data_IF_543973621393
#
_entry.id   IF_543973621393
#
_cell.length_a   1.000
_cell.length_b   1.000
_cell.length_c   1.000
_cell.angle_alpha   90.00
_cell.angle_beta   90.00
_cell.angle_gamma   90.00
#
_symmetry.space_group_name_H-M   'P 1'
#
loop_
_entity.id
_entity.type
_entity.pdbx_description
1 polymer ?
#
# COMPACT_ATOMS: atom_id res chain seq x y z
N UNK A 1 -18.63 28.64 -19.84
CA UNK A 1 -17.77 29.85 -19.45
C UNK A 1 -15.87 29.42 -20.04
N UNK A 2 -15.50 29.49 -21.01
CA UNK A 2 -14.25 29.15 -21.70
C UNK A 2 -13.65 30.37 -20.95
N UNK A 3 -12.54 30.46 -20.13
CA UNK A 3 -12.01 31.21 -19.57
C UNK A 3 -10.57 31.63 -20.57
N UNK A 4 -10.50 33.00 -20.52
CA UNK A 4 -9.66 33.74 -21.65
C UNK A 4 -8.25 33.05 -22.17
N UNK A 5 -7.50 33.52 -22.99
CA UNK A 5 -6.55 33.50 -23.91
C UNK A 5 -4.84 32.91 -22.64
N UNK A 6 -5.04 31.86 -22.32
CA UNK A 6 -3.79 31.76 -21.98
C UNK A 6 -3.28 31.76 -23.21
N UNK A 7 -1.31 32.00 -23.17
CA UNK A 7 -0.65 31.58 -24.25
C UNK A 7 0.23 30.39 -23.36
N UNK A 8 0.16 29.51 -24.88
CA UNK A 8 1.07 28.43 -24.55
C UNK A 8 2.19 28.69 -24.15
N UNK A 9 2.70 28.03 -22.93
CA UNK A 9 4.50 28.28 -22.56
C UNK A 9 5.05 27.60 -23.33
N UNK A 10 6.17 28.48 -24.06
CA UNK A 10 7.00 28.00 -25.13
C UNK A 10 7.50 26.22 -24.98
N UNK A 11 7.70 25.86 -24.22
CA UNK A 11 7.94 24.60 -23.62
C UNK A 11 7.19 23.28 -24.06
N UNK A 12 6.05 23.98 -24.38
CA UNK A 12 4.71 22.93 -25.01
C UNK A 12 4.29 23.11 -26.32
N UNK A 13 5.14 24.09 -27.17
CA UNK A 13 4.79 24.19 -28.24
C UNK A 13 5.06 22.89 -29.24
N UNK A 14 5.91 22.37 -29.12
CA UNK A 14 6.32 20.96 -29.71
C UNK A 14 5.23 20.00 -29.34
N UNK A 15 4.77 20.03 -28.20
CA UNK A 15 4.31 18.72 -27.88
C UNK A 15 2.41 19.32 -28.06
N UNK A 16 2.09 20.20 -27.95
CA UNK A 16 0.73 20.40 -29.04
C UNK A 16 0.87 20.53 -29.99
N UNK A 17 1.70 20.79 -30.69
CA UNK A 17 1.82 20.29 -32.18
C UNK A 17 1.19 19.07 -32.76
N UNK A 18 2.41 18.17 -31.86
CA UNK A 18 2.46 16.97 -32.13
C UNK A 18 0.80 15.97 -31.75
N UNK A 19 0.35 16.84 -30.86
CA UNK A 19 -1.29 15.88 -30.10
C UNK A 19 -2.42 16.91 -30.70
N UNK A 20 -2.45 17.72 -31.33
CA UNK A 20 -3.24 18.61 -31.80
C UNK A 20 -4.39 18.97 -30.51
N UNK A 21 -3.69 19.89 -29.49
CA UNK A 21 -4.00 20.29 -28.27
C UNK A 21 -3.50 21.24 -27.66
N UNK A 22 -4.04 22.33 -27.57
CA UNK A 22 -3.36 23.06 -25.98
C UNK A 22 -3.20 22.69 -24.79
N UNK A 23 -2.11 22.42 -24.57
CA UNK A 23 -1.16 22.04 -23.34
C UNK A 23 -0.79 22.99 -22.57
N UNK A 24 -1.50 24.00 -21.14
CA UNK A 24 -1.30 24.53 -20.42
C UNK A 24 -0.82 24.24 -18.96
N UNK A 25 0.25 24.83 -18.54
CA UNK A 25 0.72 24.72 -16.88
C UNK A 25 -0.39 25.05 -15.98
N UNK A 26 -1.31 23.83 -15.33
CA UNK A 26 -1.64 24.15 -14.32
C UNK A 26 -0.82 25.05 -13.07
N UNK A 27 -0.45 26.02 -13.14
CA UNK A 27 0.36 26.53 -12.08
C UNK A 27 -0.57 26.71 -10.72
N UNK A 28 -0.42 26.29 -9.53
CA UNK A 28 0.90 26.08 -9.42
C UNK A 28 1.60 24.77 -9.63
N UNK A 29 3.19 24.49 -9.47
CA UNK A 29 4.12 23.12 -10.48
C UNK A 29 3.88 22.59 -8.94
N UNK A 30 3.34 21.18 -9.18
CA UNK A 30 3.51 20.58 -8.28
C UNK A 30 4.96 19.95 -8.50
N UNK A 31 6.06 20.28 -8.22
CA UNK A 31 7.43 19.66 -8.21
C UNK A 31 7.47 18.58 -7.03
N UNK A 32 8.56 17.43 -7.18
CA UNK A 32 8.99 16.83 -5.79
C UNK A 32 10.17 17.80 -5.38
N UNK A 33 9.86 17.34 -4.12
CA UNK A 33 10.62 18.15 -3.17
C UNK A 33 11.50 16.88 -2.03
N UNK A 34 12.40 16.89 -2.15
CA UNK A 34 12.98 15.79 -0.92
C UNK A 34 12.67 16.68 0.80
N UNK A 35 11.95 15.49 1.62
CA UNK A 35 11.77 16.10 2.98
C UNK A 35 13.14 16.00 3.71
N UNK A 36 13.90 17.52 4.13
CA UNK A 36 14.60 17.70 4.99
C UNK A 36 15.42 16.68 5.69
N UNK A 37 14.21 15.77 6.68
CA UNK A 37 14.64 14.86 6.97
C UNK A 37 14.96 13.44 6.53
N UNK A 38 14.92 13.07 5.41
CA UNK A 38 15.06 11.91 4.48
C UNK A 38 16.55 11.90 4.35
N UNK A 39 17.29 12.54 4.44
CA UNK A 39 18.52 12.06 4.38
C UNK A 39 19.48 11.54 6.02
N UNK A 40 18.63 12.06 6.51
CA UNK A 40 19.01 11.15 8.28
C UNK A 40 18.79 9.83 8.20
N UNK A 41 17.32 9.60 7.22
CA UNK A 41 16.80 7.90 7.53
C UNK A 41 17.40 7.40 6.09
N UNK A 42 18.24 7.42 5.46
CA UNK A 42 18.64 7.27 4.02
C UNK A 42 19.96 6.82 4.82
N UNK A 43 20.70 7.41 5.62
CA UNK A 43 21.63 6.55 6.51
C UNK A 43 21.34 5.79 7.63
N UNK A 44 20.02 5.72 7.97
CA UNK A 44 19.77 4.79 8.85
C UNK A 44 19.05 3.28 8.06
N UNK A 45 18.58 3.80 6.78
CA UNK A 45 18.28 2.29 5.80
C UNK A 45 20.00 2.11 5.28
N UNK A 46 20.61 2.76 4.96
CA UNK A 46 21.82 2.09 4.26
C UNK A 46 22.32 0.43 4.53
N UNK A 47 22.07 -0.13 5.63
CA UNK A 47 21.98 -1.26 6.17
C UNK A 47 21.54 -2.59 5.62
N UNK A 48 21.98 -3.39 5.19
CA UNK A 48 21.35 -4.57 4.50
C UNK A 48 19.95 -5.08 5.88
N UNK A 49 20.61 -5.09 6.98
CA UNK A 49 19.82 -5.50 8.05
C UNK A 49 18.68 -4.48 8.52
N UNK A 50 18.63 -3.05 7.81
CA UNK A 50 17.97 -2.43 8.60
C UNK A 50 16.14 -2.60 8.13
N UNK A 51 15.66 -2.26 9.00
CA UNK A 51 14.51 -2.66 9.24
C UNK A 51 13.13 -1.24 9.39
N UNK A 52 13.04 -0.42 8.14
CA UNK A 52 12.71 0.87 8.25
C UNK A 52 10.91 0.73 8.07
N UNK A 53 10.38 0.93 8.92
CA UNK A 53 9.10 1.37 9.35
C UNK A 53 8.21 3.18 8.90
N UNK A 54 7.28 3.33 7.75
CA UNK A 54 6.97 4.78 7.34
C UNK A 54 5.14 5.02 7.67
N UNK A 55 4.74 5.90 8.42
CA UNK A 55 3.79 5.89 9.27
C UNK A 55 3.50 7.48 8.74
N UNK A 56 1.96 7.42 9.10
CA UNK A 56 1.36 8.89 9.48
C UNK A 56 0.48 8.94 8.40
N UNK A 57 -0.47 10.74 8.63
CA UNK A 57 -1.83 10.14 7.94
C UNK A 57 -1.86 10.24 6.60
N UNK A 58 -3.02 9.61 6.28
CA UNK A 58 -3.31 9.95 5.11
C UNK A 58 -2.97 11.40 4.14
N UNK A 59 -2.13 11.05 2.79
CA UNK A 59 -1.66 11.79 2.09
C UNK A 59 -0.35 12.68 2.72
N UNK A 60 0.16 12.26 3.69
CA UNK A 60 0.99 13.29 4.64
C UNK A 60 2.60 12.30 3.75
N UNK A 61 2.65 11.72 2.23
CA UNK A 61 3.72 11.63 1.49
C UNK A 61 4.53 10.35 1.84
N UNK A 62 4.01 9.05 2.27
CA UNK A 62 4.65 8.50 2.94
C UNK A 62 4.64 7.14 1.12
N UNK A 63 3.80 6.73 0.21
CA UNK A 63 4.13 6.60 -1.02
C UNK A 63 4.76 7.54 -1.69
N UNK A 64 5.30 8.63 -1.41
CA UNK A 64 6.34 9.61 -2.52
C UNK A 64 8.06 8.88 -1.48
N UNK A 65 8.01 9.12 -0.42
CA UNK A 65 9.18 8.53 0.34
C UNK A 65 9.59 7.23 0.16
N UNK A 66 8.64 5.99 0.61
CA UNK A 66 8.81 4.76 0.03
C UNK A 66 9.41 5.04 -1.48
N UNK A 67 9.18 5.23 -2.85
CA UNK A 67 9.33 5.33 -4.27
C UNK A 67 10.93 5.78 -3.94
N UNK A 68 11.18 7.18 -3.46
CA UNK A 68 12.59 7.65 -2.82
C UNK A 68 13.53 7.16 -2.46
N UNK A 69 13.27 6.09 -1.42
CA UNK A 69 13.97 5.47 -0.67
C UNK A 69 14.26 4.12 -1.34
N UNK A 70 13.39 3.36 -1.54
CA UNK A 70 13.78 2.26 -2.54
C UNK A 70 14.42 2.61 -3.72
N UNK A 71 14.56 4.08 -4.46
CA UNK A 71 15.48 4.26 -5.75
C UNK A 71 16.61 4.21 -5.22
N UNK A 72 17.06 5.44 -3.70
CA UNK A 72 18.06 5.56 -3.42
C UNK A 72 18.84 4.00 -2.83
N UNK A 73 17.97 3.16 -2.44
CA UNK A 73 19.22 2.02 -1.92
C UNK A 73 19.09 1.34 -3.20
N UNK A 74 18.54 1.28 -3.95
CA UNK A 74 18.74 0.32 -5.35
C UNK A 74 20.15 0.03 -6.21
N UNK A 75 20.61 1.61 -6.01
CA UNK A 75 22.27 1.24 -5.89
C UNK A 75 22.88 0.32 -5.37
N UNK A 76 22.53 -0.27 -4.40
CA UNK A 76 23.94 -1.05 -3.17
C UNK A 76 23.19 -2.56 -3.20
N UNK A 77 21.55 -2.61 -3.71
CA UNK A 77 20.65 -3.78 -4.24
C UNK A 77 19.44 -3.91 -3.87
N UNK A 78 18.99 -5.27 -4.03
CA UNK A 78 17.25 -5.46 -3.88
C UNK A 78 17.06 -5.08 -2.57
N UNK A 79 15.82 -4.59 -2.63
CA UNK A 79 15.17 -3.93 -1.28
C UNK A 79 13.88 -4.89 -1.32
N UNK A 80 13.55 -5.53 0.25
CA UNK A 80 12.01 -5.66 0.38
C UNK A 80 10.81 -4.89 0.93
N UNK A 81 10.47 -4.59 -0.56
CA UNK A 81 8.96 -4.00 0.42
C UNK A 81 7.65 -4.81 0.62
N UNK A 82 7.51 -4.40 2.27
CA UNK A 82 6.19 -4.45 2.80
C UNK A 82 5.13 -4.05 2.71
N UNK A 83 4.43 -4.06 2.54
CA UNK A 83 2.87 -3.38 2.10
C UNK A 83 2.04 -3.42 2.62
N UNK A 84 1.73 -2.53 3.65
CA UNK A 84 0.74 -2.89 5.23
C UNK A 84 -0.52 -1.85 4.83
N UNK A 85 -0.33 -1.32 3.05
CA UNK A 85 -1.76 -0.65 3.18
C UNK A 85 -2.40 -1.44 2.29
N UNK A 86 -3.70 -1.81 2.49
CA UNK A 86 -4.57 -2.71 1.41
C UNK A 86 -5.27 -1.37 0.84
N UNK A 87 -5.15 -0.02 1.24
CA UNK A 87 -6.45 0.48 0.91
C UNK A 87 -5.31 1.62 -0.83
N UNK A 88 -4.29 1.46 -0.60
CA UNK A 88 -3.69 2.12 -1.33
C UNK A 88 -1.96 1.20 -1.82
N UNK A 89 -2.27 0.19 -2.15
CA UNK A 89 -1.15 -0.43 -2.16
C UNK A 89 0.07 0.09 -3.19
N UNK A 90 1.12 -0.23 -2.97
CA UNK A 90 2.08 -0.04 -3.81
C UNK A 90 2.49 -1.03 -5.36
N UNK A 91 2.59 -2.34 -4.89
CA UNK A 91 3.09 -2.72 -6.09
C UNK A 91 1.71 -4.02 -6.58
N UNK A 92 0.27 -3.82 -5.95
CA UNK A 92 -0.95 -4.77 -6.51
C UNK A 92 -2.02 -3.95 -6.64
N UNK A 93 -3.20 -4.59 -6.73
CA UNK A 93 -4.25 -4.02 -6.64
C UNK A 93 -5.00 -3.73 -5.30
N UNK A 94 -5.71 -3.25 -5.07
CA UNK A 94 -6.03 -2.81 -3.38
C UNK A 94 -6.59 -4.21 -3.30
N UNK A 95 -7.06 -4.09 -1.79
CA UNK A 95 -7.27 -4.97 -0.63
C UNK A 95 -6.17 -6.66 -0.39
N UNK A 96 -5.52 -5.84 -0.47
CA UNK A 96 -3.62 -7.11 -0.74
C UNK A 96 -2.79 -6.54 0.48
N UNK A 97 -2.53 -7.15 1.19
CA UNK A 97 -0.75 -6.80 1.89
C UNK A 97 0.02 -7.67 1.37
N UNK A 98 1.59 -6.96 1.03
CA UNK A 98 2.47 -8.06 0.04
C UNK A 98 3.74 -7.53 0.20
N UNK A 99 4.35 -8.58 0.47
CA UNK A 99 5.62 -8.51 0.16
C UNK A 99 6.45 -8.60 -0.58
N UNK A 100 7.62 -7.74 -1.38
CA UNK A 100 7.88 -7.94 -2.76
C UNK A 100 9.33 -7.29 -3.08
N UNK A 101 10.09 -7.88 -3.41
CA UNK A 101 11.68 -7.58 -3.80
C UNK A 101 11.58 -6.93 -4.97
N UNK A 102 12.48 -5.34 -4.88
CA UNK A 102 12.35 -4.86 -5.72
C UNK A 102 13.89 -4.74 -6.38
N UNK A 103 14.03 -4.99 -7.52
CA UNK A 103 15.67 -4.90 -8.02
C UNK A 103 15.43 -3.85 -9.20
N UNK A 104 14.76 -2.56 -9.55
CA UNK A 104 14.57 -1.71 -10.73
C UNK A 104 13.67 -0.70 -10.25
N UNK A 105 14.38 0.84 -10.64
CA UNK A 105 13.62 2.17 -9.89
C UNK A 105 12.01 1.62 -10.08
N UNK A 106 11.42 2.69 -9.54
CA UNK A 106 10.15 2.87 -9.37
C UNK A 106 9.99 4.42 -9.70
N UNK A 107 9.43 4.42 -11.03
CA UNK A 107 8.92 5.61 -11.73
C UNK A 107 7.46 5.64 -11.99
N UNK A 108 7.04 6.94 -11.91
CA UNK A 108 5.62 7.56 -11.65
C UNK A 108 4.77 7.07 -10.87
N UNK A 109 3.77 7.34 -10.82
CA UNK A 109 2.00 6.69 -10.15
C UNK A 109 1.96 4.84 -9.55
N UNK A 110 1.33 4.78 -8.94
CA UNK A 110 1.42 3.45 -8.42
C UNK A 110 1.14 1.98 -9.92
N UNK A 111 -0.15 2.56 -10.57
CA UNK A 111 -0.61 1.33 -11.53
C UNK A 111 0.63 1.55 -13.02
N UNK A 112 1.87 2.69 -12.96
CA UNK A 112 2.90 2.13 -13.46
C UNK A 112 3.99 0.85 -13.28
N UNK A 113 3.73 0.29 -12.53
CA UNK A 113 4.59 -0.47 -11.63
C UNK A 113 4.41 -1.44 -10.87
N UNK A 114 3.20 -2.16 -11.17
CA UNK A 114 2.52 -3.27 -10.45
C UNK A 114 3.49 -4.39 -10.94
N UNK A 115 3.68 -5.15 -9.68
CA UNK A 115 4.76 -6.32 -9.98
C UNK A 115 4.11 -7.40 -8.53
N UNK A 116 4.30 -8.60 -9.17
CA UNK A 116 4.20 -9.92 -8.75
C UNK A 116 5.09 -10.05 -7.22
N UNK A 117 4.12 -10.21 -5.98
CA UNK A 117 5.13 -10.17 -5.06
C UNK A 117 5.73 -11.47 -4.66
N UNK A 118 6.37 -11.39 -4.15
CA UNK A 118 6.85 -12.62 -3.67
C UNK A 118 5.91 -13.70 -2.42
N UNK A 119 5.09 -13.01 -1.74
CA UNK A 119 4.13 -13.35 -0.92
C UNK A 119 2.38 -11.97 -1.07
N UNK A 120 1.96 -12.56 -1.37
CA UNK A 120 -0.05 -11.78 -1.11
C UNK A 120 -0.79 -12.85 -0.47
N UNK A 121 -1.36 -11.24 0.71
CA UNK A 121 -2.39 -12.02 1.20
C UNK A 121 -3.71 -11.28 0.60
N UNK A 122 -4.07 -11.20 0.58
CA UNK A 122 -6.00 -11.11 -0.09
C UNK A 122 -6.27 -11.08 1.50
N UNK A 123 -7.24 -9.84 1.89
CA UNK A 123 -8.02 -9.83 3.16
C UNK A 123 -9.43 -9.22 2.46
N UNK A 124 -9.90 -9.25 1.31
CA UNK A 124 -10.72 -9.12 0.94
C UNK A 124 -11.38 -7.72 0.79
N UNK A 125 -11.00 -6.45 1.73
CA UNK A 125 -11.06 -5.34 1.66
C UNK A 125 -10.20 -4.16 1.83
N UNK A 126 -10.76 -2.99 1.82
CA UNK A 126 -10.17 -1.58 1.85
C UNK A 126 -10.34 -0.88 2.90
N UNK A 127 -10.94 -1.25 3.95
CA UNK A 127 -11.65 -1.01 5.07
C UNK A 127 -11.30 -1.17 6.12
N UNK A 128 -9.93 -1.41 6.79
CA UNK A 128 -9.91 -2.31 8.01
C UNK A 128 -10.68 -2.01 9.21
N UNK A 129 -11.43 -1.38 9.32
CA UNK A 129 -12.66 -1.49 10.53
C UNK A 129 -13.24 -2.41 9.97
N UNK A 130 -14.09 -2.62 9.39
CA UNK A 130 -14.87 -3.86 8.95
C UNK A 130 -14.26 -4.99 9.15
N UNK A 131 -13.22 -5.40 9.07
CA UNK A 131 -12.38 -6.87 9.88
C UNK A 131 -10.88 -6.68 10.66
N UNK A 132 -11.00 -5.92 11.70
CA UNK A 132 -9.33 -5.90 12.45
C UNK A 132 -8.69 -6.95 12.90
N UNK A 133 -9.00 -8.24 13.02
CA UNK A 133 -8.80 -9.28 12.96
C UNK A 133 -7.74 -9.66 11.52
N UNK A 134 -8.86 -9.38 10.73
CA UNK A 134 -8.48 -10.36 9.46
C UNK A 134 -6.77 -9.47 8.83
N UNK A 135 -7.55 -7.56 8.89
CA UNK A 135 -6.17 -7.44 8.71
C UNK A 135 -4.88 -7.76 9.81
N UNK A 136 -5.05 -7.91 11.34
CA UNK A 136 -3.84 -8.10 12.23
C UNK A 136 -3.42 -9.50 11.99
N UNK A 137 -3.81 -10.33 11.30
CA UNK A 137 -3.45 -11.62 11.08
C UNK A 137 -2.84 -11.82 9.85
N UNK A 138 -3.07 -11.22 8.48
CA UNK A 138 -2.39 -10.89 7.61
C UNK A 138 -1.18 -10.40 7.57
N UNK A 139 -0.73 -9.07 8.76
CA UNK A 139 -0.02 -8.63 8.81
C UNK A 139 1.63 -9.34 9.95
N UNK A 140 0.25 -10.15 10.71
CA UNK A 140 1.40 -11.12 11.71
C UNK A 140 1.79 -12.49 10.55
N UNK A 141 0.97 -12.74 9.42
CA UNK A 141 1.40 -13.79 8.52
C UNK A 141 2.57 -13.15 7.83
N UNK A 142 2.30 -12.03 6.97
CA UNK A 142 3.27 -11.37 6.29
C UNK A 142 4.27 -11.39 7.05
N UNK A 143 4.38 -10.85 8.15
CA UNK A 143 5.87 -9.91 8.80
C UNK A 143 6.63 -11.85 9.24
N UNK A 144 6.05 -12.66 9.71
CA UNK A 144 6.65 -13.89 9.91
C UNK A 144 7.02 -14.68 8.84
N UNK A 145 6.63 -14.50 7.94
CA UNK A 145 6.88 -14.90 6.81
C UNK A 145 8.31 -14.10 5.81
N UNK A 146 7.74 -13.12 5.95
CA UNK A 146 9.30 -12.01 5.59
C UNK A 146 10.88 -12.51 6.70
N UNK A 147 10.43 -12.65 8.11
CA UNK A 147 11.58 -12.79 9.13
C UNK A 147 12.16 -14.43 8.78
N UNK A 148 11.20 -15.41 8.44
CA UNK A 148 11.49 -16.84 8.49
C UNK A 148 12.37 -17.06 6.99
N UNK A 149 12.60 -15.53 6.23
CA UNK A 149 13.24 -16.37 5.08
C UNK A 149 14.72 -15.33 5.11
N UNK A 150 15.37 -16.60 4.43
CA UNK A 150 17.00 -15.76 4.91
C UNK A 150 17.51 -15.08 3.61
N UNK A 151 16.81 -15.19 2.67
CA UNK A 151 17.18 -14.14 1.83
C UNK A 151 16.78 -12.70 2.15
N UNK A 152 15.85 -12.67 2.30
CA UNK A 152 14.91 -11.41 2.52
C UNK A 152 15.56 -10.91 4.27
N UNK A 153 16.30 -11.73 4.82
CA UNK A 153 17.37 -11.41 5.81
C UNK A 153 18.30 -10.29 6.04
N UNK A 154 19.08 -10.56 5.01
CA UNK A 154 20.21 -9.97 3.56
C UNK A 154 19.74 -8.86 3.14
N UNK A 155 18.51 -8.30 3.24
CA UNK A 155 18.45 -6.96 2.18
C UNK A 155 17.03 -6.12 2.97
N UNK A 156 18.00 -4.64 3.06
CA UNK A 156 16.99 -4.03 3.96
C UNK A 156 15.54 -3.66 3.65
N UNK A 157 14.55 -4.14 4.70
CA UNK A 157 13.29 -3.57 4.35
C UNK A 157 12.42 -2.35 4.43
N UNK A 158 11.83 -1.85 3.59
CA UNK A 158 10.73 -0.99 3.76
C UNK A 158 9.50 -1.36 3.57
N UNK A 159 8.94 -0.76 4.96
CA UNK A 159 7.63 -0.96 5.68
C UNK A 159 6.33 0.00 5.35
N UNK A 160 5.63 0.03 4.21
CA UNK A 160 4.77 0.70 3.91
C UNK A 160 3.17 1.46 4.68
N UNK A 161 2.93 1.58 5.23
CA UNK A 161 1.93 1.44 5.99
C UNK A 161 0.49 2.57 5.83
N UNK A 162 -1.01 1.69 6.07
CA UNK A 162 -2.18 2.58 5.93
C UNK A 162 -1.85 3.70 6.46
N UNK A 163 -2.78 5.09 5.98
CA UNK A 163 -2.61 6.07 6.70
C UNK A 163 -3.89 6.61 7.60
N UNK A 164 -4.16 5.24 8.54
CA UNK A 164 -5.34 5.47 9.20
C UNK A 164 -4.59 5.66 10.86
N UNK A 165 -5.17 7.09 11.01
CA UNK A 165 -4.79 7.65 12.83
C UNK A 165 -5.48 7.58 13.74
N UNK A 166 -6.58 7.43 13.52
CA UNK A 166 -7.37 7.40 15.16
C UNK A 166 -7.15 5.97 15.65
N UNK A 167 -7.42 5.33 16.69
CA UNK A 167 -7.49 4.47 17.73
C UNK A 167 -7.04 3.17 17.68
N UNK A 168 -8.07 3.11 16.46
CA UNK A 168 -7.51 1.63 15.64
C UNK A 168 -6.45 1.74 15.29
N UNK A 169 -6.06 2.57 14.47
CA UNK A 169 -5.06 3.18 13.48
C UNK A 169 -3.52 2.88 14.11
N UNK A 170 -3.82 3.67 15.67
CA UNK A 170 -2.74 3.85 16.89
C UNK A 170 -2.45 1.94 16.95
N UNK A 171 -3.28 1.74 17.42
CA UNK A 171 -3.52 -0.57 17.61
C UNK A 171 -2.75 -0.92 16.71
N UNK A 172 -2.65 -0.70 15.21
CA UNK A 172 -2.26 -1.44 14.25
C UNK A 172 -0.90 -0.82 14.14
N UNK A 173 -0.55 0.43 13.98
CA UNK A 173 0.67 0.51 14.45
C UNK A 173 1.71 0.19 15.24
N UNK A 174 1.31 0.25 16.43
CA UNK A 174 1.87 -0.27 17.50
C UNK A 174 1.96 -1.88 17.58
N UNK A 175 0.85 -2.91 16.83
CA UNK A 175 1.26 -4.32 16.67
C UNK A 175 2.53 -4.44 15.51
N UNK A 176 2.10 -3.59 14.82
CA UNK A 176 2.81 -3.52 13.28
C UNK A 176 4.28 -3.52 13.73
N UNK A 177 4.58 -2.16 14.54
CA UNK A 177 6.17 -2.48 15.64
C UNK A 177 7.03 -3.06 16.19
N UNK A 178 5.63 -3.82 17.51
CA UNK A 178 5.87 -4.72 18.02
C UNK A 178 6.41 -5.99 17.43
N UNK A 179 5.50 -6.30 16.34
CA UNK A 179 5.61 -7.77 15.28
C UNK A 179 7.48 -7.72 14.73
N UNK A 180 7.67 -6.40 14.09
CA UNK A 180 8.44 -6.16 13.34
C UNK A 180 10.09 -6.43 13.80
N UNK A 181 9.61 -4.97 15.15
CA UNK A 181 10.74 -5.11 15.62
C UNK A 181 11.91 -3.78 15.13
N UNK A 182 11.64 -2.69 14.01
CA UNK A 182 12.16 -1.86 13.53
C UNK A 182 13.34 -1.64 13.59
N UNK A 183 14.23 -1.17 12.53
CA UNK A 183 15.43 -0.17 13.39
C UNK A 183 16.05 1.26 13.37
N UNK A 184 14.40 1.15 12.83
CA UNK A 184 14.33 3.04 12.28
C UNK A 184 12.42 3.10 12.12
N UNK A 185 12.00 4.00 12.83
CA UNK A 185 10.68 4.82 12.62
C UNK A 185 10.24 5.63 12.14
N UNK A 186 10.02 6.36 10.28
CA UNK A 186 9.20 7.62 10.18
C UNK A 186 8.32 8.10 10.58
N UNK A 187 7.66 8.73 10.85
CA UNK A 187 6.61 9.17 11.48
C UNK A 187 6.49 10.39 10.88
N UNK A 188 5.07 10.73 10.18
CA UNK A 188 4.75 11.73 9.60
C UNK A 188 4.04 12.12 10.53
N UNK A 189 4.41 13.88 10.63
CA UNK A 189 3.43 14.51 11.30
C UNK A 189 2.90 15.49 10.82
N UNK A 190 1.22 16.03 10.88
CA UNK A 190 0.56 16.86 10.54
C UNK A 190 0.19 17.53 12.03
N UNK A 191 0.11 19.12 11.08
CA UNK A 191 -1.15 20.26 11.79
C UNK A 191 -2.19 19.58 12.05
N UNK A 192 -2.96 19.22 11.18
CA UNK A 192 -4.26 18.89 11.14
C UNK A 192 -4.30 17.26 11.94
N UNK A 193 -5.26 17.65 13.01
CA UNK A 193 -5.26 16.38 14.38
C UNK A 193 -5.81 15.15 13.93
N UNK A 194 -6.45 15.42 13.05
CA UNK A 194 -7.09 13.83 12.62
C UNK A 194 -6.69 13.12 11.40
N UNK A 195 -5.20 13.58 11.00
CA UNK A 195 -4.31 13.35 10.45
C UNK A 195 -2.57 13.09 10.99
N UNK A 196 -3.01 12.74 12.30
CA UNK A 196 -1.91 12.38 13.25
C UNK A 196 -2.00 11.57 14.17
N UNK A 197 -1.18 10.53 14.73
CA UNK A 197 -1.61 10.06 15.57
C UNK A 197 -1.68 10.60 17.21
N UNK A 198 -2.29 10.35 18.25
CA UNK A 198 -2.28 11.12 19.69
C UNK A 198 -1.34 10.94 20.19
N UNK A 199 -0.07 10.02 19.84
CA UNK A 199 0.74 10.07 20.80
C UNK A 199 2.07 9.70 19.40
N UNK A 200 3.67 10.02 19.75
CA UNK A 200 4.62 9.90 18.86
C UNK A 200 4.79 8.64 19.25
N UNK A 201 5.43 7.71 17.64
CA UNK A 201 5.84 6.39 18.36
C UNK A 201 6.90 6.08 18.43
N UNK A 202 7.83 6.70 19.30
CA UNK A 202 8.81 6.60 20.46
C UNK A 202 9.14 5.24 20.44
N UNK A 203 10.19 4.67 20.88
CA UNK A 203 10.38 2.78 21.60
C UNK A 203 9.92 3.01 22.88
N UNK A 204 9.73 3.81 23.94
CA UNK A 204 9.43 4.27 25.04
C UNK A 204 7.49 4.26 24.54
N UNK A 205 6.61 4.94 24.28
CA UNK A 205 5.40 5.26 24.02
C UNK A 205 4.64 4.18 23.54
N UNK A 206 5.67 3.09 22.69
CA UNK A 206 5.06 2.20 21.91
C UNK A 206 5.28 0.96 23.09
N UNK A 207 5.80 0.88 23.81
CA UNK A 207 6.08 0.33 25.21
C UNK A 207 4.57 0.27 25.90
N UNK A 208 4.53 1.31 26.39
CA UNK A 208 2.98 1.76 27.33
C UNK A 208 2.10 1.35 26.00
N UNK A 209 1.48 2.03 25.35
CA UNK A 209 1.12 1.26 23.75
C UNK A 209 0.71 -0.15 24.22
N UNK A 210 1.81 -0.80 23.96
CA UNK A 210 1.58 -2.52 24.73
C UNK A 210 1.37 -2.88 25.63
N UNK A 211 1.41 -2.02 26.28
CA UNK A 211 1.40 -2.82 27.93
C UNK A 211 -0.42 -1.98 27.97
N UNK A 212 -1.04 -1.05 27.17
CA UNK A 212 -2.24 -0.78 27.46
C UNK A 212 -2.85 -1.84 26.32
N UNK A 213 -2.82 -2.28 25.39
CA UNK A 213 -3.54 -3.18 24.45
C UNK A 213 -2.97 -4.71 24.75
N UNK A 214 -2.05 -4.97 25.30
CA UNK A 214 -1.56 -6.36 26.05
C UNK A 214 -2.89 -7.86 25.90
N UNK A 215 -4.24 -7.14 26.28
CA UNK A 215 -5.36 -8.14 26.88
C UNK A 215 -6.50 -7.78 25.33
N UNK A 216 -6.32 -6.65 24.20
CA UNK A 216 -6.90 -6.32 23.00
C UNK A 216 -6.46 -8.01 22.14
N UNK A 217 -7.78 -8.43 21.49
CA UNK A 217 -7.58 -10.02 20.71
C UNK A 217 -6.37 -9.51 19.69
N UNK A 218 -6.39 -8.67 19.43
CA UNK A 218 -5.47 -8.06 18.31
C UNK A 218 -3.74 -8.19 18.65
N UNK A 219 -3.80 -7.86 20.12
CA UNK A 219 -2.28 -8.43 20.28
C UNK A 219 -2.46 -10.09 21.17
N UNK A 220 -2.96 -10.67 20.70
CA UNK A 220 -2.94 -12.14 21.17
C UNK A 220 -1.91 -12.87 20.78
N UNK A 221 -0.67 -13.66 21.42
CA UNK A 221 0.30 -14.06 21.12
C UNK A 221 1.00 -13.36 21.08
N UNK A 222 1.65 -11.82 21.22
CA UNK A 222 1.93 -11.19 20.40
C UNK A 222 3.09 -10.97 21.59
N UNK A 223 4.69 -10.69 21.82
CA UNK A 223 5.40 -10.47 22.87
C UNK A 223 5.84 -9.16 22.51
N UNK A 224 6.28 -8.62 23.40
CA UNK A 224 7.12 -7.22 23.35
C UNK A 224 8.54 -7.46 23.96
N UNK A 225 9.58 -7.11 23.20
CA UNK A 225 10.82 -6.76 23.55
C UNK A 225 10.94 -6.34 24.72
N UNK A 226 11.69 -6.76 26.11
CA UNK A 226 12.45 -5.57 27.20
C UNK A 226 13.09 -4.43 26.49
N UNK A 227 14.14 -5.28 25.37
CA UNK A 227 14.86 -4.15 24.79
C UNK A 227 14.65 -3.41 23.60
N UNK A 228 13.13 -3.61 23.23
CA UNK A 228 13.37 -2.71 22.04
C UNK A 228 13.78 -1.61 22.17
N UNK A 229 14.14 -1.18 21.17
CA UNK A 229 14.71 0.33 20.73
C UNK A 229 15.18 0.23 19.35
N UNK A 230 14.77 1.48 18.85
CA UNK A 230 15.16 2.10 17.20
C UNK A 230 15.22 3.66 16.88
N UNK A 231 15.73 3.93 15.94
CA UNK A 231 15.90 5.28 15.69
C UNK A 231 14.56 5.90 15.41
N UNK A 232 13.92 6.44 16.30
CA UNK A 232 12.68 7.30 15.81
C UNK A 232 12.49 8.77 15.02
N UNK A 233 12.23 8.98 14.25
CA UNK A 233 12.71 9.93 13.22
C UNK A 233 11.25 10.93 12.63
N UNK A 234 11.34 12.04 13.32
CA UNK A 234 9.99 13.07 13.04
C UNK A 234 9.67 13.93 11.78
N UNK A 235 9.13 13.31 10.40
CA UNK A 235 8.72 14.33 9.46
C UNK A 235 7.96 15.50 9.54
N UNK A 236 8.20 16.78 9.81
CA UNK A 236 7.08 17.43 10.54
C UNK A 236 6.42 18.11 8.43
N UNK A 237 5.00 18.29 9.21
CA UNK A 237 4.47 18.40 7.61
C UNK A 237 5.25 20.14 6.90
N UNK A 238 5.89 19.73 5.86
CA UNK A 238 6.39 21.16 5.41
C UNK A 238 5.10 21.81 4.30
N UNK A 239 4.10 21.52 4.16
CA UNK A 239 3.11 22.12 2.74
C UNK A 239 2.43 23.09 3.63
N UNK A 240 2.08 24.13 3.67
CA UNK A 240 1.30 25.54 4.57
C UNK A 240 0.06 24.36 4.46
N UNK A 241 -1.09 24.97 4.95
CA UNK A 241 -2.45 24.59 5.29
C UNK A 241 -3.12 25.15 3.86
N UNK A 242 -2.91 25.67 3.41
CA UNK A 242 -3.36 26.47 2.37
C UNK A 242 -3.28 25.76 0.90
N UNK A 243 -2.32 25.25 1.23
CA UNK A 243 -1.35 24.09 -0.52
C UNK A 243 -2.52 23.36 -0.57
N UNK A 244 -3.14 22.33 0.58
CA UNK A 244 -4.08 21.95 0.71
C UNK A 244 -4.77 21.42 -0.39
N UNK A 245 -5.55 22.54 -0.78
CA UNK A 245 -6.64 22.80 -1.38
C UNK A 245 -6.37 23.16 -3.50
N UNK A 246 -5.89 21.68 -3.34
CA UNK A 246 -5.77 21.51 -4.70
C UNK A 246 -6.27 20.79 -5.67
N UNK A 247 -6.92 21.41 -6.97
CA UNK A 247 -8.20 21.30 -7.82
C UNK A 247 -7.75 19.79 -8.69
N UNK A 248 -6.13 19.53 -8.40
CA UNK A 248 -5.12 18.05 -9.33
C UNK A 248 -5.03 16.77 -7.98
N UNK A 249 -5.80 16.94 -7.11
CA UNK A 249 -5.69 15.81 -6.28
C UNK A 249 -6.90 14.67 -6.65
N UNK A 250 -6.19 13.39 -7.08
CA UNK A 250 -6.24 12.41 -7.59
C UNK A 250 -7.25 11.45 -6.56
N UNK A 251 -8.48 11.09 -5.94
CA UNK A 251 -9.61 10.53 -4.82
C UNK A 251 -8.29 8.74 -4.95
N UNK A 252 -8.46 8.49 -3.44
CA UNK A 252 -7.73 7.34 -3.35
C UNK A 252 -9.01 5.96 -4.23
N UNK A 253 -9.69 6.66 -5.11
CA UNK A 253 -11.14 5.52 -5.09
C UNK A 253 -10.24 5.65 -6.75
N UNK A 254 -10.70 6.77 -7.28
CA UNK A 254 -10.18 7.04 -8.75
C UNK A 254 -8.40 6.21 -9.08
N UNK A 255 -7.51 6.33 -7.66
CA UNK A 255 -6.06 5.64 -7.62
C UNK A 255 -6.36 4.09 -8.29
N UNK A 256 -7.08 3.65 -7.36
CA UNK A 256 -7.81 1.94 -7.53
C UNK A 256 -8.18 1.57 -8.59
N UNK A 257 -8.74 2.65 -9.04
CA UNK A 257 -9.44 1.84 -10.69
C UNK A 257 -8.46 2.15 -11.36
N UNK A 258 -7.24 3.13 -11.49
CA UNK A 258 -6.39 2.99 -12.41
C UNK A 258 -5.31 1.79 -12.03
N UNK A 259 -5.35 1.54 -11.13
CA UNK A 259 -4.96 0.04 -10.96
C UNK A 259 -5.10 -0.47 -11.30
N UNK A 260 -6.96 -1.21 -11.27
CA UNK A 260 -6.99 -2.17 -11.97
C UNK A 260 -7.15 -2.34 -13.93
N UNK A 261 -7.11 -1.00 -14.28
CA UNK A 261 -6.99 -0.52 -15.60
C UNK A 261 -5.74 -1.24 -16.01
N UNK A 262 -5.06 -0.55 -15.20
CA UNK A 262 -3.12 -0.91 -15.62
C UNK A 262 -3.20 -2.52 -15.76
N UNK A 263 -3.43 -3.39 -14.48
CA UNK A 263 -3.29 -4.18 -14.74
C UNK A 263 -4.19 -5.30 -15.61
N UNK A 264 -5.53 -5.06 -16.28
CA UNK A 264 -6.24 -5.83 -17.24
C UNK A 264 -5.68 -5.20 -18.32
N UNK A 265 -5.08 -3.68 -18.28
CA UNK A 265 -4.30 -3.53 -19.64
C UNK A 265 -3.11 -4.66 -20.46
N UNK A 266 -2.63 -4.80 -19.09
CA UNK A 266 -1.49 -5.85 -19.46
C UNK A 266 -1.60 -7.22 -20.44
N UNK A 267 -3.33 -7.11 -20.54
CA UNK A 267 -3.87 -8.28 -21.61
C UNK A 267 -4.05 -7.56 -23.10
N UNK A 268 -4.05 -6.02 -23.03
CA UNK A 268 -4.36 -5.65 -24.19
C UNK A 268 -3.20 -5.48 -25.25
N UNK A 269 -2.96 -5.68 -26.53
CA UNK A 269 -1.74 -5.48 -27.18
C UNK A 269 -2.16 -4.06 -27.83
N UNK A 270 -1.62 -3.13 -27.80
CA UNK A 270 -1.84 -1.87 -28.00
C UNK A 270 -1.54 -1.93 -30.02
N UNK A 271 -0.74 -2.96 -30.30
CA UNK A 271 -0.82 -2.71 -31.71
C UNK A 271 -1.40 -3.32 -32.49
N UNK A 272 -2.01 -4.30 -32.02
CA UNK A 272 -3.74 -5.17 -32.43
C UNK A 272 -4.85 -4.46 -32.45
N UNK A 273 -4.77 -3.27 -31.75
CA UNK A 273 -6.08 -2.62 -31.27
C UNK A 273 -7.15 -3.67 -31.20
N UNK A 274 -7.07 -4.78 -30.13
CA UNK A 274 -7.88 -5.51 -29.98
C UNK A 274 -8.23 -4.80 -28.85
N UNK A 275 -9.65 -5.35 -28.53
CA UNK A 275 -10.60 -4.94 -27.08
C UNK A 275 -9.94 -6.18 -26.06
N UNK A 276 -10.58 -5.91 -25.01
CA UNK A 276 -10.86 -6.51 -23.70
C UNK A 276 -11.56 -7.45 -24.20
N UNK A 277 -12.83 -7.17 -24.78
CA UNK A 277 -14.30 -8.03 -25.08
C UNK A 277 -13.84 -8.94 -26.15
N UNK A 278 -12.56 -8.64 -27.44
CA UNK A 278 -12.38 -9.67 -27.96
C UNK A 278 -11.50 -10.81 -27.20
N UNK A 279 -10.88 -10.76 -26.77
CA UNK A 279 -10.09 -11.67 -25.47
C UNK A 279 -11.30 -12.87 -25.33
N UNK A 280 -10.81 -13.98 -25.37
CA UNK A 280 -11.59 -15.61 -25.45
C UNK A 280 -11.06 -16.12 -24.16
N UNK A 281 -12.49 -15.86 -22.93
CA UNK A 281 -11.70 -16.17 -21.74
C UNK A 281 -11.67 -17.40 -21.38
N UNK A 282 -10.70 -17.88 -20.55
CA UNK A 282 -10.85 -19.08 -19.65
C UNK A 282 -11.84 -19.48 -18.96
N UNK A 283 -12.31 -20.75 -19.60
CA UNK A 283 -13.67 -21.44 -18.49
C UNK A 283 -13.77 -22.35 -17.73
N UNK A 284 -14.16 -22.75 -17.04
CA UNK A 284 -13.97 -23.34 -15.36
C UNK A 284 -15.47 -23.72 -14.98
N UNK A 285 -15.25 -25.24 -14.65
CA UNK A 285 -16.99 -25.39 -14.17
C UNK A 285 -17.42 -24.65 -12.41
N UNK A 286 -18.48 -24.27 -12.56
CA UNK A 286 -18.64 -23.88 -11.17
C UNK A 286 -18.49 -24.51 -9.90
N UNK A 287 -18.79 -25.53 -10.14
CA UNK A 287 -18.61 -26.89 -9.27
C UNK A 287 -16.81 -27.37 -8.76
N UNK A 288 -16.21 -26.79 -9.27
CA UNK A 288 -14.70 -26.73 -9.23
C UNK A 288 -13.85 -25.60 -8.12
N UNK A 289 -14.79 -24.41 -8.41
CA UNK A 289 -15.00 -23.09 -8.02
C UNK A 289 -15.36 -23.29 -6.23
N UNK A 290 -14.27 -22.99 -5.71
CA UNK A 290 -14.60 -22.17 -4.07
C UNK A 290 -14.33 -20.87 -3.52
N UNK A 291 -15.81 -20.46 -3.30
CA UNK A 291 -16.05 -18.84 -2.93
C UNK A 291 -16.01 -18.48 -2.06
N UNK A 292 -15.30 -17.63 -1.77
CA UNK A 292 -15.36 -16.89 -0.48
C UNK A 292 -16.04 -15.43 -0.58
N UNK A 293 -16.59 -15.17 0.81
CA UNK A 293 -16.97 -13.95 0.83
C UNK A 293 -16.73 -13.18 2.04
N UNK A 294 -16.97 -11.53 1.77
CA UNK A 294 -16.82 -11.27 3.58
C UNK A 294 -17.67 -11.12 4.07
N UNK A 295 -19.14 -11.57 3.60
CA UNK A 295 -20.45 -11.16 4.52
C UNK A 295 -21.30 -12.95 4.03
N UNK A 296 -22.19 -12.92 4.74
CA UNK A 296 -22.65 -14.54 4.61
C UNK A 296 -23.80 -14.12 3.64
N UNK A 297 -23.71 -15.15 2.62
CA UNK A 297 -24.77 -15.15 1.52
C UNK A 297 -25.35 -16.44 0.78
N UNK A 298 -26.32 -16.67 0.89
CA UNK A 298 -26.72 -17.67 0.54
C UNK A 298 -27.02 -18.43 -0.88
N UNK A 299 -26.68 -19.65 -1.13
CA UNK A 299 -25.89 -20.12 -2.59
C UNK A 299 -26.83 -20.19 -3.22
N UNK A 300 -28.20 -19.95 -3.54
CA UNK A 300 -28.98 -19.47 -4.25
C UNK A 300 -28.85 -17.97 -5.01
N UNK A 301 -28.04 -17.21 -4.44
CA UNK A 301 -27.44 -15.85 -4.52
C UNK A 301 -26.46 -15.56 -5.44
N UNK A 302 -25.50 -16.56 -5.34
CA UNK A 302 -24.25 -16.21 -5.06
C UNK A 302 -23.85 -15.98 -6.60
N UNK A 303 -24.43 -16.82 -7.48
CA UNK A 303 -24.30 -16.12 -9.46
C UNK A 303 -24.48 -14.96 -9.20
N UNK A 304 -25.45 -14.26 -8.75
CA UNK A 304 -26.00 -12.80 -9.11
C UNK A 304 -25.19 -11.93 -8.06
N UNK A 305 -24.40 -12.18 -7.01
CA UNK A 305 -23.52 -11.46 -6.56
C UNK A 305 -22.35 -11.55 -7.40
N UNK A 306 -21.83 -12.93 -8.36
CA UNK A 306 -20.08 -12.94 -8.78
C UNK A 306 -20.16 -11.93 -9.96
N UNK A 307 -21.52 -12.18 -10.49
CA UNK A 307 -21.83 -11.76 -11.91
C UNK A 307 -21.46 -10.26 -12.26
N UNK A 308 -20.46 -9.74 -13.21
CA UNK A 308 -19.39 -8.51 -12.80
C UNK A 308 -18.65 -8.19 -11.83
N UNK A 309 -18.21 -9.39 -11.12
CA UNK A 309 -17.19 -8.72 -9.74
C UNK A 309 -15.72 -8.87 -10.47
N UNK A 310 -15.30 -7.99 -9.77
CA UNK A 310 -13.49 -8.70 -9.88
C UNK A 310 -13.62 -9.59 -8.48
N UNK A 311 -12.56 -10.58 -8.68
CA UNK A 311 -12.29 -11.61 -7.57
C UNK A 311 -10.67 -12.10 -7.59
N UNK A 312 -10.56 -12.02 -6.22
CA UNK A 312 -9.01 -12.57 -6.18
C UNK A 312 -8.54 -13.77 -6.66
N UNK A 313 -7.79 -14.22 -7.17
CA UNK A 313 -7.42 -15.99 -7.41
C UNK A 313 -6.94 -16.16 -5.96
N UNK A 314 -7.19 -17.26 -5.56
CA UNK A 314 -6.71 -17.24 -3.88
C UNK A 314 -6.03 -19.02 -3.17
N UNK A 315 -5.48 -19.50 -3.19
CA UNK A 315 -5.41 -20.55 -2.35
C UNK A 315 -6.14 -21.17 -1.19
N UNK A 316 -7.00 -22.11 -0.94
CA UNK A 316 -6.99 -22.53 -0.22
C UNK A 316 -7.49 -23.97 -0.03
N UNK A 317 -7.09 -24.48 1.28
CA UNK A 317 -6.87 -25.77 1.51
C UNK A 317 -8.63 -26.35 1.66
N UNK A 318 -9.14 -26.19 1.83
CA UNK A 318 -10.72 -26.28 2.15
C UNK A 318 -11.46 -26.82 0.93
N UNK A 319 -12.30 -28.04 1.13
CA UNK A 319 -13.76 -28.54 0.35
C UNK A 319 -14.73 -27.87 -0.05
N UNK A 320 -15.05 -26.59 1.15
CA UNK A 320 -16.17 -26.43 1.38
C UNK A 320 -16.30 -25.46 0.13
N UNK A 321 -17.49 -25.22 -0.79
CA UNK A 321 -17.37 -24.44 -2.10
C UNK A 321 -17.58 -23.22 -1.75
N UNK A 322 -18.80 -22.90 -0.64
CA UNK A 322 -19.30 -21.36 -0.48
C UNK A 322 -18.89 -21.09 1.29
N UNK A 323 -17.70 -20.28 1.68
CA UNK A 323 -17.84 -19.50 2.98
C UNK A 323 -17.30 -18.43 2.99
N UNK A 324 -17.65 -17.88 4.24
CA UNK A 324 -17.36 -16.47 4.22
C UNK A 324 -16.08 -15.99 5.17
N UNK A 325 -15.50 -15.31 4.67
CA UNK A 325 -13.65 -15.30 5.05
C UNK A 325 -14.13 -15.23 6.61
N UNK A 326 -12.80 -15.75 7.21
CA UNK A 326 -12.97 -15.87 8.69
C UNK A 326 -11.59 -14.97 8.84
N UNK A 327 -11.29 -15.07 10.13
CA UNK A 327 -9.90 -13.98 10.31
C UNK A 327 -8.36 -14.64 9.96
N UNK A 328 -8.75 -15.42 9.21
CA UNK A 328 -7.40 -15.84 8.43
C UNK A 328 -7.59 -15.64 7.28
N UNK A 329 -5.94 -14.98 6.99
CA UNK A 329 -6.02 -14.06 5.46
C UNK A 329 -5.47 -15.48 4.31
N UNK A 330 -6.20 -15.05 2.62
CA UNK A 330 -5.46 -16.09 1.70
C UNK A 330 -4.57 -15.37 1.04
N UNK A 331 -3.49 -16.60 0.29
CA UNK A 331 -2.46 -16.51 -0.35
C UNK A 331 -3.15 -16.43 -1.36
N UNK A 332 -3.01 -15.08 -1.92
CA UNK A 332 -3.62 -14.34 -3.42
C UNK A 332 -2.50 -14.75 -4.42
N UNK A 333 -2.97 -15.52 -5.54
CA UNK A 333 -2.16 -15.30 -6.92
C UNK A 333 -2.19 -14.16 -7.98
N UNK A 334 -0.81 -14.10 -8.54
CA UNK A 334 -0.88 -13.02 -9.66
C UNK A 334 -0.06 -11.86 -9.03
N UNK A 335 -1.00 -10.52 -8.95
CA UNK A 335 -1.23 -9.12 -9.03
C UNK A 335 -2.05 -8.68 -8.20
N UNK A 336 -3.12 -9.72 -7.43
CA UNK A 336 -4.38 -9.18 -6.70
C UNK A 336 -5.56 -9.40 -7.83
#
# INVERSE_FOLDING_TARGET
>A
MFKLNKTIEPYFNKVCNLLDCSLFSSRPYKSFREHPSWSEVHELAMSKYSRGIVCGGKGAGKSTYMRYQVNKLLSHGPVLVVDLDPGQSLFTVAGNLSATVVTSPLFGPTFTHLRKPKLMLNIGMINTIDNAKLYAAAVRNLITYCQSNKAFSQMPWLVNTMGMTNSLGLKFISLIITLLQPTYVLQYESQALNLRFETLLTPTNVRDLFDEYRNDQLFENVTCSNDMDYSFVVAQDTDSPYSRKSMFTMRAKDERYLNFLAYFGQLLDTTSGESLLGITPYQVCLKDLRIATNVVVKKEHIMKVLNGKLVALCQHASDTALFTLTDKPLVCRGHG
#
